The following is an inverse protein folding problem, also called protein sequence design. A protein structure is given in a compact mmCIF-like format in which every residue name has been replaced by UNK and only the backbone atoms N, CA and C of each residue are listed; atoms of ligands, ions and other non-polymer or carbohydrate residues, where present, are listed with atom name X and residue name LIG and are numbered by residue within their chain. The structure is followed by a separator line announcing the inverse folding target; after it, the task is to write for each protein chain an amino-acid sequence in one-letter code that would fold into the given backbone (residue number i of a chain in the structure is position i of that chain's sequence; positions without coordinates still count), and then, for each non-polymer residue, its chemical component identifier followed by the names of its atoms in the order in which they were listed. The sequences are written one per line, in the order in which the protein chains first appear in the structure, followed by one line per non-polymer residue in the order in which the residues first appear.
data_IF_691901523103
#
_entry.id   IF_691901523103
#
_cell.length_a   1.000
_cell.length_b   1.000
_cell.length_c   1.000
_cell.angle_alpha   90.00
_cell.angle_beta   90.00
_cell.angle_gamma   90.00
#
_symmetry.space_group_name_H-M   'P 1'
#
loop_
_entity.id
_entity.type
_entity.pdbx_description
1 polymer ?
#
# COMPACT_ATOMS: atom_id res chain seq x y z
N UNK A 1 33.01 -12.76 21.22
CA UNK A 1 31.65 -12.15 20.47
C UNK A 1 30.41 -12.97 20.34
N UNK A 2 29.60 -13.50 20.83
CA UNK A 2 28.69 -14.25 20.49
C UNK A 2 27.22 -13.94 19.73
N UNK A 3 27.41 -13.46 18.82
CA UNK A 3 25.73 -13.47 18.05
C UNK A 3 24.95 -14.63 18.29
N UNK A 4 23.80 -13.96 19.45
CA UNK A 4 22.48 -14.41 19.91
C UNK A 4 21.17 -14.43 18.72
N UNK A 5 21.62 -15.76 17.82
CA UNK A 5 19.87 -16.26 17.36
C UNK A 5 19.25 -15.44 17.55
N UNK A 6 18.54 -14.33 17.84
CA UNK A 6 16.96 -14.57 17.71
C UNK A 6 16.12 -15.26 16.95
N UNK A 7 15.48 -16.22 17.09
CA UNK A 7 14.75 -16.96 16.83
C UNK A 7 13.08 -16.27 17.47
N UNK A 8 12.57 -15.75 16.25
CA UNK A 8 10.94 -15.22 16.46
C UNK A 8 10.20 -15.77 15.94
N UNK A 9 9.27 -16.66 16.58
CA UNK A 9 8.23 -17.69 16.50
C UNK A 9 7.27 -16.64 16.69
N UNK A 10 6.37 -16.24 15.61
CA UNK A 10 5.25 -15.88 15.52
C UNK A 10 4.21 -16.75 15.66
N UNK A 11 3.57 -17.19 17.24
CA UNK A 11 2.05 -17.26 16.84
C UNK A 11 1.15 -16.77 16.83
N UNK A 12 0.31 -16.47 15.51
CA UNK A 12 -0.56 -15.84 14.87
C UNK A 12 -1.86 -16.77 15.54
N UNK A 13 -2.68 -15.73 16.52
CA UNK A 13 -4.16 -16.39 16.68
C UNK A 13 -4.98 -15.34 16.12
N UNK A 14 -5.42 -15.74 14.90
CA UNK A 14 -6.18 -15.10 13.96
C UNK A 14 -7.53 -15.02 14.76
N UNK A 15 -7.74 -13.88 15.37
CA UNK A 15 -9.40 -13.56 15.68
C UNK A 15 -9.94 -13.61 14.21
N UNK A 16 -10.75 -14.44 13.78
CA UNK A 16 -11.82 -13.70 12.78
C UNK A 16 -12.38 -12.72 12.86
N UNK A 17 -11.69 -11.36 12.36
CA UNK A 17 -12.20 -9.93 12.58
C UNK A 17 -13.74 -10.15 11.65
N UNK A 18 -14.79 -9.64 12.30
CA UNK A 18 -15.78 -8.97 11.65
C UNK A 18 -15.81 -8.21 10.95
N UNK A 19 -15.92 -8.84 9.55
CA UNK A 19 -16.00 -7.97 8.59
C UNK A 19 -17.57 -7.12 8.24
N UNK A 20 -17.57 -6.05 9.03
CA UNK A 20 -18.78 -5.45 9.20
C UNK A 20 -19.15 -5.19 6.98
N UNK A 21 -19.35 -6.31 6.50
CA UNK A 21 -19.64 -5.76 5.43
C UNK A 21 -21.10 -5.42 4.80
N UNK A 22 -21.64 -4.41 5.14
CA UNK A 22 -22.61 -3.95 5.06
C UNK A 22 -23.19 -4.60 3.63
N UNK A 23 -23.90 -5.77 3.96
CA UNK A 23 -25.08 -6.14 2.46
C UNK A 23 -25.60 -4.90 2.18
N UNK A 24 -25.62 -4.16 2.06
CA UNK A 24 -27.04 -3.31 0.98
C UNK A 24 -27.09 -4.52 -0.08
N UNK A 25 -28.22 -5.33 -0.30
CA UNK A 25 -29.02 -5.56 -1.25
C UNK A 25 -28.72 -4.76 -2.40
N UNK A 26 -28.31 -5.23 -3.65
CA UNK A 26 -27.88 -4.97 -4.85
C UNK A 26 -29.61 -4.99 -5.58
N UNK A 27 -30.35 -4.08 -5.44
CA UNK A 27 -31.20 -3.63 -6.24
C UNK A 27 -30.86 -4.09 -7.83
N UNK A 28 -30.97 -5.19 -8.50
CA UNK A 28 -30.35 -5.17 -9.98
C UNK A 28 -31.81 -4.96 -10.26
N UNK A 29 -31.69 -3.36 -10.79
CA UNK A 29 -32.37 -2.98 -12.03
C UNK A 29 -31.93 -3.12 -13.11
N UNK A 30 -32.72 -3.68 -14.25
CA UNK A 30 -32.32 -3.92 -14.99
C UNK A 30 -31.16 -3.31 -16.18
N UNK A 31 -31.37 -1.89 -15.79
CA UNK A 31 -30.72 -0.31 -16.22
C UNK A 31 -29.50 -0.17 -15.65
N UNK A 32 -28.66 -0.97 -15.98
CA UNK A 32 -27.14 -0.04 -15.92
C UNK A 32 -26.59 -0.14 -14.63
N UNK A 33 -25.59 -0.70 -13.86
CA UNK A 33 -25.27 0.01 -12.80
C UNK A 33 -24.40 1.14 -12.66
N UNK A 34 -25.31 1.94 -11.98
CA UNK A 34 -24.76 3.48 -11.38
C UNK A 34 -24.09 3.12 -10.49
N UNK A 35 -22.92 3.61 -10.56
CA UNK A 35 -22.04 3.55 -10.40
C UNK A 35 -22.13 4.47 -8.89
N UNK A 36 -22.01 3.80 -7.52
CA UNK A 36 -22.38 4.80 -6.24
C UNK A 36 -21.82 6.19 -6.42
N UNK A 37 -21.72 7.43 -6.22
CA UNK A 37 -21.01 8.62 -5.67
C UNK A 37 -20.35 8.48 -4.85
N UNK A 38 -20.95 7.87 -3.56
CA UNK A 38 -19.77 7.77 -2.78
C UNK A 38 -19.41 6.26 -1.97
N UNK A 39 -18.52 5.36 -1.58
CA UNK A 39 -18.73 4.51 -1.35
C UNK A 39 -17.30 4.21 0.15
N UNK A 40 -18.10 3.82 0.85
CA UNK A 40 -17.19 3.53 2.38
C UNK A 40 -17.48 2.12 2.65
N UNK A 41 -15.96 1.71 2.97
CA UNK A 41 -15.24 0.67 3.07
C UNK A 41 -14.52 0.54 4.10
N UNK A 42 -14.38 -0.53 5.40
CA UNK A 42 -13.28 -1.00 6.03
C UNK A 42 -13.52 -2.01 6.97
N UNK A 43 -12.57 -1.99 7.78
CA UNK A 43 -12.49 -3.25 8.34
C UNK A 43 -11.64 -2.90 10.15
N UNK A 44 -11.67 -3.88 10.70
CA UNK A 44 -11.00 -3.42 12.18
C UNK A 44 -10.07 -4.92 12.18
N UNK A 45 -8.65 -5.11 12.44
CA UNK A 45 -8.13 -6.55 12.64
C UNK A 45 -7.69 -6.58 14.30
N UNK A 46 -7.25 -7.54 15.01
CA UNK A 46 -6.56 -7.34 16.47
C UNK A 46 -5.88 -8.11 16.13
N UNK A 47 -4.23 -7.88 16.35
CA UNK A 47 -3.36 -8.71 15.86
C UNK A 47 -2.25 -8.63 17.17
N UNK A 48 -2.07 -9.85 18.11
CA UNK A 48 -1.74 -9.95 19.21
C UNK A 48 0.08 -10.46 18.48
N UNK A 49 1.15 -10.49 19.65
CA UNK A 49 2.59 -10.78 19.22
C UNK A 49 2.82 -10.90 20.80
N UNK A 50 4.01 -12.17 20.60
CA UNK A 50 4.25 -12.82 21.79
C UNK A 50 5.75 -13.12 20.92
N UNK A 51 6.71 -12.51 21.84
CA UNK A 51 8.19 -12.86 21.61
C UNK A 51 8.93 -13.26 22.72
N UNK A 52 9.67 -14.44 22.57
CA UNK A 52 10.50 -14.85 23.76
C UNK A 52 11.54 -15.49 23.49
N UNK A 53 12.23 -15.04 24.16
CA UNK A 53 13.91 -15.86 24.11
C UNK A 53 13.96 -17.66 24.05
N UNK A 54 15.27 -18.22 23.45
CA UNK A 54 14.93 -19.43 23.64
C UNK A 54 15.15 -20.47 24.65
N UNK A 55 15.22 -19.59 25.36
CA UNK A 55 15.14 -19.96 27.12
C UNK A 55 13.77 -19.44 27.91
N UNK A 56 12.74 -19.25 27.49
CA UNK A 56 11.54 -18.47 28.18
C UNK A 56 12.04 -17.62 28.74
N UNK A 57 12.84 -17.23 29.25
CA UNK A 57 13.61 -15.90 30.13
C UNK A 57 12.86 -14.72 30.23
N UNK A 58 12.54 -14.41 28.84
CA UNK A 58 11.85 -12.85 28.95
C UNK A 58 10.97 -13.06 27.98
N UNK A 59 10.11 -12.56 27.98
CA UNK A 59 8.31 -12.61 27.25
C UNK A 59 8.31 -10.81 27.17
N UNK A 60 8.00 -10.88 25.66
CA UNK A 60 7.28 -9.54 25.64
C UNK A 60 6.31 -9.94 24.73
N UNK A 61 4.81 -8.80 25.18
CA UNK A 61 3.98 -9.11 24.67
C UNK A 61 3.63 -7.58 23.63
N UNK A 62 3.01 -7.81 22.58
CA UNK A 62 2.66 -6.71 21.81
C UNK A 62 1.43 -6.44 21.06
N UNK A 63 0.66 -5.49 21.39
CA UNK A 63 -0.76 -5.94 20.59
C UNK A 63 -1.09 -4.92 19.77
N UNK A 64 -1.95 -4.82 18.62
CA UNK A 64 -2.66 -4.24 17.57
C UNK A 64 -3.86 -4.36 17.44
N UNK A 65 -4.57 -3.08 17.66
CA UNK A 65 -5.55 -2.48 16.92
C UNK A 65 -5.38 -1.60 15.65
N UNK A 66 -5.59 -2.55 14.46
CA UNK A 66 -5.43 -2.01 13.04
C UNK A 66 -6.78 -1.92 12.61
N UNK A 67 -7.35 -0.91 12.92
CA UNK A 67 -8.43 -0.26 11.50
C UNK A 67 -8.33 0.66 10.19
N UNK A 68 -9.30 0.01 9.31
CA UNK A 68 -8.93 0.67 7.87
C UNK A 68 -10.52 1.04 7.40
N UNK A 69 -10.04 2.62 6.98
CA UNK A 69 -11.42 3.55 6.48
C UNK A 69 -11.04 3.66 5.11
N UNK A 70 -11.38 3.37 3.75
CA UNK A 70 -11.61 3.50 2.45
C UNK A 70 -12.78 4.39 2.30
N UNK A 71 -12.44 5.49 1.32
CA UNK A 71 -13.69 6.15 0.77
C UNK A 71 -13.06 6.16 -0.29
N UNK A 72 -14.28 6.12 -1.45
CA UNK A 72 -13.93 6.39 -2.87
C UNK A 72 -15.11 6.82 -3.65
N UNK A 73 -14.84 7.95 -4.26
CA UNK A 73 -16.11 8.76 -4.86
C UNK A 73 -15.51 9.25 -5.93
N UNK A 74 -17.08 9.28 -6.86
CA UNK A 74 -17.44 8.85 -8.07
C UNK A 74 -18.25 10.30 -8.37
N UNK A 75 -18.18 11.45 -8.56
CA UNK A 75 -18.74 12.40 -8.86
C UNK A 75 -19.38 12.55 -10.13
N UNK A 76 -18.71 11.60 -11.08
CA UNK A 76 -19.37 11.29 -12.79
C UNK A 76 -17.99 10.14 -13.15
N UNK A 77 -18.34 10.14 -14.58
CA UNK A 77 -18.36 8.94 -15.11
C UNK A 77 -16.33 9.65 -15.89
N UNK A 78 -16.08 10.90 -15.67
CA UNK A 78 -14.56 11.20 -15.75
C UNK A 78 -13.91 11.15 -14.47
N UNK A 79 -14.52 11.70 -13.71
CA UNK A 79 -13.66 12.11 -12.15
C UNK A 79 -14.07 11.16 -11.23
N UNK A 80 -13.00 10.09 -10.85
CA UNK A 80 -12.98 9.65 -9.39
C UNK A 80 -11.38 10.19 -8.28
N UNK A 81 -11.96 9.75 -6.87
CA UNK A 81 -11.04 9.92 -6.35
C UNK A 81 -11.21 9.13 -5.04
N UNK A 82 -10.06 8.73 -4.42
CA UNK A 82 -10.14 8.33 -2.59
C UNK A 82 -9.30 8.36 -1.66
N UNK A 83 -9.64 8.23 -0.61
CA UNK A 83 -9.17 8.42 0.52
C UNK A 83 -9.05 7.05 1.52
N UNK A 84 -7.74 7.01 2.14
CA UNK A 84 -7.96 5.56 2.68
C UNK A 84 -7.13 6.43 3.96
N UNK A 85 -7.80 5.84 5.23
CA UNK A 85 -7.21 6.18 6.36
C UNK A 85 -6.71 4.54 7.04
N UNK A 86 -5.49 4.76 7.63
CA UNK A 86 -5.16 3.70 8.42
C UNK A 86 -4.94 4.29 9.76
N UNK A 87 -5.77 3.44 10.68
CA UNK A 87 -5.97 4.01 12.48
C UNK A 87 -4.81 2.47 13.11
N UNK A 88 -3.70 2.65 14.10
CA UNK A 88 -3.21 1.56 14.56
C UNK A 88 -2.97 1.94 16.03
N UNK A 89 -3.64 1.04 16.66
CA UNK A 89 -3.35 1.35 18.21
C UNK A 89 -2.54 0.65 18.59
N UNK A 90 -1.51 0.67 19.24
CA UNK A 90 -0.31 -0.35 19.92
C UNK A 90 0.09 -0.25 21.24
N UNK A 91 -0.35 -1.32 21.98
CA UNK A 91 0.19 -0.87 23.39
C UNK A 91 1.05 -2.29 23.86
N UNK A 92 1.19 -2.40 24.74
CA UNK A 92 1.87 -4.05 25.36
C UNK A 92 3.84 -3.15 25.91
N UNK A 93 4.50 -4.59 25.95
CA UNK A 93 5.76 -4.38 26.29
C UNK A 93 6.51 -4.36 25.48
N UNK A 94 5.86 -4.39 24.15
CA UNK A 94 6.83 -4.32 22.28
C UNK A 94 6.89 -2.79 22.26
N UNK A 95 5.74 -1.98 22.86
CA UNK A 95 6.10 -0.01 22.71
C UNK A 95 6.77 0.02 23.87
N UNK A 96 6.76 -0.64 24.95
CA UNK A 96 7.31 0.13 25.98
C UNK A 96 9.15 -0.27 25.99
N UNK A 97 9.38 -1.03 25.52
CA UNK A 97 11.16 -1.95 25.52
C UNK A 97 11.52 -1.10 24.25
N UNK A 98 10.83 -0.78 22.95
CA UNK A 98 11.34 -0.50 22.03
C UNK A 98 11.90 1.49 21.77
N UNK A 99 12.89 1.49 21.95
CA UNK A 99 13.17 3.23 22.11
C UNK A 99 12.36 4.14 21.03
N UNK A 100 12.13 4.69 20.80
CA UNK A 100 11.75 6.03 19.85
C UNK A 100 10.58 5.00 19.39
N UNK A 101 9.54 4.41 19.78
CA UNK A 101 8.93 3.81 19.15
C UNK A 101 7.77 4.11 17.92
N UNK A 102 7.47 5.41 18.65
CA UNK A 102 6.27 6.32 17.67
C UNK A 102 7.34 6.91 16.49
N UNK A 103 8.11 7.33 16.47
CA UNK A 103 9.15 8.35 15.55
C UNK A 103 9.42 6.90 14.51
N UNK A 104 9.69 5.58 15.07
CA UNK A 104 10.07 4.65 13.86
C UNK A 104 8.50 4.52 13.20
N UNK A 105 7.69 4.96 13.68
CA UNK A 105 6.08 4.35 12.66
C UNK A 105 6.12 5.76 11.31
N UNK A 106 6.60 6.72 12.50
CA UNK A 106 6.38 7.98 11.58
C UNK A 106 7.71 7.60 10.21
N UNK A 107 8.57 6.92 10.12
CA UNK A 107 9.68 6.78 9.29
C UNK A 107 9.46 6.65 7.97
N UNK A 108 8.52 7.52 7.01
CA UNK A 108 8.15 7.33 5.93
C UNK A 108 8.78 8.02 5.09
N UNK A 109 9.29 7.43 3.98
CA UNK A 109 10.19 7.77 2.45
C UNK A 109 9.18 8.46 1.72
N UNK A 110 7.85 9.25 1.88
CA UNK A 110 7.21 9.58 1.08
C UNK A 110 7.70 11.34 1.14
N UNK A 111 7.15 11.87 0.07
CA UNK A 111 7.32 13.34 -0.06
C UNK A 111 6.65 14.16 0.41
N UNK A 112 5.41 13.93 1.61
CA UNK A 112 4.46 14.43 2.29
C UNK A 112 4.16 13.31 3.63
N UNK A 113 4.50 13.61 4.00
CA UNK A 113 4.48 13.51 5.83
C UNK A 113 3.02 13.22 6.00
N UNK A 114 1.94 12.06 6.03
CA UNK A 114 0.52 12.32 6.08
C UNK A 114 0.42 11.36 7.07
N UNK A 115 1.18 11.05 8.32
CA UNK A 115 1.14 10.50 9.56
C UNK A 115 0.77 11.30 10.68
N UNK A 116 0.22 10.93 11.64
CA UNK A 116 -0.50 11.79 12.96
C UNK A 116 -0.51 10.83 14.05
N UNK A 117 0.27 11.09 14.97
CA UNK A 117 0.44 10.67 16.40
C UNK A 117 -0.60 11.59 16.85
N UNK A 118 -1.59 10.50 17.48
CA UNK A 118 -2.89 11.31 18.37
C UNK A 118 -2.28 11.26 19.79
N UNK A 119 -1.38 10.49 20.14
CA UNK A 119 -0.98 10.09 21.92
C UNK A 119 -0.02 9.11 21.89
N UNK A 120 0.64 9.67 22.85
CA UNK A 120 2.15 8.97 22.93
C UNK A 120 2.04 8.73 24.46
N UNK A 121 2.20 7.30 24.84
CA UNK A 121 2.75 7.17 26.49
C UNK A 121 3.56 5.84 26.52
N UNK A 122 4.07 5.65 27.61
CA UNK A 122 5.45 4.57 27.69
C UNK A 122 4.81 2.96 27.36
N UNK A 123 3.84 2.82 26.92
CA UNK A 123 3.44 1.52 26.78
C UNK A 123 2.38 1.85 25.80
N UNK A 124 1.74 2.82 25.15
CA UNK A 124 0.19 2.68 24.46
C UNK A 124 0.93 3.77 23.41
N UNK A 125 0.54 3.60 21.79
CA UNK A 125 0.96 4.63 20.80
C UNK A 125 -0.63 4.86 20.09
N UNK A 126 -1.17 5.77 19.48
CA UNK A 126 -2.50 5.80 18.25
C UNK A 126 -1.84 6.64 17.39
N UNK A 127 -1.65 5.69 16.17
CA UNK A 127 -1.13 6.56 15.18
C UNK A 127 -2.81 6.13 14.26
N UNK A 128 -2.67 7.50 13.18
CA UNK A 128 -3.37 7.57 11.66
C UNK A 128 -2.61 8.21 10.91
N UNK A 129 -2.55 7.12 9.64
CA UNK A 129 -1.48 7.35 8.07
C UNK A 129 -2.64 7.62 7.67
N UNK A 130 -2.41 8.38 6.49
CA UNK A 130 -3.32 8.34 5.10
C UNK A 130 -2.58 7.61 4.30
N UNK A 131 -2.42 6.35 3.60
CA UNK A 131 -1.97 5.54 3.28
C UNK A 131 -2.33 5.80 1.70
N UNK A 132 -3.49 6.29 1.41
CA UNK A 132 -3.66 6.97 -0.32
C UNK A 132 -4.79 8.06 -0.25
N UNK A 133 -4.41 8.88 -1.11
CA UNK A 133 -5.14 10.27 -1.76
C UNK A 133 -4.88 11.01 -2.65
N UNK A 134 -5.73 10.36 -3.49
CA UNK A 134 -5.79 10.63 -5.00
C UNK A 134 -7.08 11.21 -5.85
N UNK A 135 -6.59 11.48 -6.80
CA UNK A 135 -7.73 12.10 -7.98
C UNK A 135 -7.38 11.78 -9.26
N UNK A 136 -8.50 11.26 -9.70
CA UNK A 136 -8.26 10.64 -11.18
C UNK A 136 -8.89 11.40 -11.90
N UNK A 137 -8.64 11.51 -13.24
CA UNK A 137 -9.38 11.81 -14.49
C UNK A 137 -9.04 10.86 -15.76
N UNK A 138 -9.89 10.81 -16.12
CA UNK A 138 -10.80 9.48 -17.42
C UNK A 138 -11.22 10.43 -18.75
N UNK A 139 -9.80 9.72 -19.23
CA UNK A 139 -10.62 10.85 -21.06
C UNK A 139 -11.33 9.43 -22.00
N UNK A 140 -11.36 9.78 -23.33
CA UNK A 140 -11.90 8.56 -23.57
C UNK A 140 -10.38 7.71 -24.26
N UNK A 141 -9.40 7.95 -24.30
CA UNK A 141 -8.43 7.56 -24.54
C UNK A 141 -6.93 7.11 -23.67
N UNK A 142 -6.92 7.88 -22.72
CA UNK A 142 -6.08 8.46 -21.55
C UNK A 142 -7.30 8.41 -20.56
N UNK A 143 -6.08 8.19 -19.33
CA UNK A 143 -6.25 8.40 -17.78
C UNK A 143 -5.12 9.43 -17.41
N UNK A 144 -5.51 10.24 -15.85
CA UNK A 144 -4.44 10.96 -15.84
C UNK A 144 -5.15 10.53 -13.80
N UNK A 145 -4.10 10.29 -13.09
CA UNK A 145 -4.08 10.41 -11.54
C UNK A 145 -3.32 10.98 -11.19
N UNK A 146 -3.25 12.05 -9.68
CA UNK A 146 -2.46 12.67 -9.09
C UNK A 146 -2.69 12.35 -7.71
N UNK A 147 -1.46 12.43 -6.81
CA UNK A 147 -2.12 12.02 -4.94
C UNK A 147 -0.98 10.94 -4.80
N UNK A 148 -1.31 10.58 -3.54
CA UNK A 148 -0.04 9.37 -3.29
C UNK A 148 -1.56 8.00 -3.24
N UNK A 149 -0.75 7.37 -4.39
CA UNK A 149 -1.62 6.14 -4.70
C UNK A 149 -0.20 4.88 -5.07
N UNK A 150 -0.80 3.84 -5.15
CA UNK A 150 -0.37 2.43 -5.36
C UNK A 150 0.22 2.83 -7.38
N UNK A 151 1.20 2.55 -7.78
CA UNK A 151 1.42 2.28 -8.81
C UNK A 151 2.39 0.52 -9.18
N UNK A 152 1.44 -0.18 -9.48
CA UNK A 152 2.48 -1.76 -9.47
C UNK A 152 2.54 -1.62 -10.83
N UNK A 153 3.71 -2.38 -11.33
CA UNK A 153 4.25 -2.91 -12.66
C UNK A 153 4.77 -3.97 -12.43
N UNK A 154 4.50 -4.81 -11.14
CA UNK A 154 4.90 -6.21 -11.19
C UNK A 154 3.94 -6.82 -12.23
N UNK A 155 4.20 -7.91 -13.10
CA UNK A 155 3.99 -8.82 -13.09
C UNK A 155 4.03 -10.60 -12.46
N UNK A 156 4.79 -10.59 -12.11
CA UNK A 156 5.08 -11.88 -11.32
C UNK A 156 4.60 -11.84 -9.93
N UNK A 157 3.97 -13.18 -9.31
CA UNK A 157 3.31 -12.98 -7.78
C UNK A 157 4.32 -13.30 -6.38
N UNK A 158 5.22 -13.60 -7.06
CA UNK A 158 6.17 -13.68 -5.57
C UNK A 158 7.50 -12.01 -5.74
N UNK A 159 8.20 -12.27 -6.34
CA UNK A 159 9.11 -11.30 -6.79
C UNK A 159 9.12 -10.09 -7.89
N UNK A 160 9.04 -9.14 -8.04
CA UNK A 160 9.03 -8.01 -8.96
C UNK A 160 10.04 -7.09 -9.37
N UNK A 161 10.69 -7.25 -9.34
CA UNK A 161 11.86 -6.13 -10.30
C UNK A 161 12.03 -5.21 -10.82
N UNK A 162 11.11 -5.33 -11.70
CA UNK A 162 10.02 -4.03 -12.38
C UNK A 162 9.05 -3.49 -11.13
N UNK A 163 8.72 -3.35 -10.39
CA UNK A 163 7.71 -3.26 -9.10
C UNK A 163 8.70 -1.66 -8.73
N UNK A 164 9.61 -1.00 -9.42
CA UNK A 164 10.13 0.25 -8.77
C UNK A 164 9.61 1.40 -7.95
N UNK A 165 8.38 1.23 -8.23
CA UNK A 165 7.73 2.80 -7.36
C UNK A 165 7.02 1.81 -5.80
N UNK A 166 6.92 0.82 -6.04
CA UNK A 166 6.40 0.33 -4.08
C UNK A 166 7.01 -1.22 -3.89
N UNK A 167 8.45 -0.65 -3.38
CA UNK A 167 9.34 -1.34 -2.60
C UNK A 167 8.38 -2.63 -1.68
N UNK A 168 8.72 -3.29 -1.51
CA UNK A 168 8.10 -4.10 -0.51
C UNK A 168 8.87 -4.88 0.31
N UNK A 169 8.27 -4.43 1.61
CA UNK A 169 9.23 -5.10 2.85
C UNK A 169 8.36 -6.03 3.21
N UNK A 170 9.22 -7.09 3.16
CA UNK A 170 9.00 -8.67 3.20
C UNK A 170 8.90 -8.80 4.78
N UNK A 171 9.45 -7.86 5.76
CA UNK A 171 9.36 -7.86 7.10
C UNK A 171 8.16 -7.59 7.61
N UNK A 172 7.71 -6.26 7.41
CA UNK A 172 5.79 -6.18 7.78
C UNK A 172 5.22 -6.69 7.64
N UNK A 173 4.57 -7.65 8.03
CA UNK A 173 3.21 -8.24 8.46
C UNK A 173 2.37 -7.86 8.60
N UNK A 174 1.90 -6.62 8.80
CA UNK A 174 0.67 -6.22 8.93
C UNK A 174 0.14 -5.63 8.06
N UNK A 175 1.12 -5.55 6.78
CA UNK A 175 0.69 -4.57 5.35
C UNK A 175 0.33 -5.88 4.79
N UNK A 176 -1.03 -5.80 4.51
CA UNK A 176 -1.81 -6.56 3.88
C UNK A 176 -2.28 -5.69 1.97
N UNK A 177 -2.12 -4.46 2.35
CA UNK A 177 -1.69 -3.88 0.93
C UNK A 177 -0.38 -3.10 1.32
N UNK A 178 -0.09 -2.70 0.11
CA UNK A 178 1.42 -2.26 -0.43
C UNK A 178 1.12 -0.60 -0.06
N UNK A 179 2.19 0.12 0.33
CA UNK A 179 2.12 1.35 0.31
C UNK A 179 2.15 2.00 -0.88
N UNK A 180 1.35 3.74 -0.46
CA UNK A 180 1.07 4.49 -1.39
C UNK A 180 2.51 5.26 -1.56
N UNK A 181 2.81 6.06 -3.15
CA UNK A 181 3.69 6.98 -3.48
C UNK A 181 2.78 8.23 -3.55
N UNK A 182 3.22 9.42 -2.85
CA UNK A 182 3.22 10.85 -3.94
C UNK A 182 3.55 10.57 -5.43
N UNK A 183 2.87 10.60 -6.02
CA UNK A 183 2.96 10.47 -7.54
C UNK A 183 1.81 11.06 -8.78
N UNK A 184 2.75 11.49 -9.46
CA UNK A 184 1.70 11.31 -11.05
C UNK A 184 1.93 10.36 -11.95
N UNK A 185 0.79 10.32 -12.25
CA UNK A 185 0.67 8.75 -13.43
C UNK A 185 0.17 9.51 -15.02
N UNK A 186 0.21 8.88 -16.04
CA UNK A 186 -0.67 9.25 -17.07
C UNK A 186 -0.72 7.83 -17.61
N UNK A 187 -2.11 7.33 -18.19
CA UNK A 187 -1.55 6.53 -18.88
C UNK A 187 -2.28 6.11 -20.15
N UNK A 188 -1.91 6.14 -21.35
CA UNK A 188 -2.32 6.40 -22.69
C UNK A 188 -2.95 5.04 -23.37
N UNK A 189 -4.10 4.08 -24.35
CA UNK A 189 -4.71 3.25 -24.49
C UNK A 189 -4.00 3.32 -25.73
N UNK A 190 -3.29 2.33 -26.50
CA UNK A 190 -3.18 2.34 -27.78
C UNK A 190 -4.16 1.71 -28.65
N UNK A 191 -4.85 0.38 -27.55
CA UNK A 191 -5.87 -0.12 -27.90
C UNK A 191 -5.95 -1.33 -26.22
N UNK A 192 -7.10 -1.71 -26.72
CA UNK A 192 -7.82 -2.61 -25.34
C UNK A 192 -6.66 -3.45 -24.90
N UNK A 193 -5.57 -4.05 -25.51
CA UNK A 193 -5.03 -4.89 -24.80
C UNK A 193 -3.19 -3.89 -24.63
N UNK A 194 -2.95 -3.01 -25.16
CA UNK A 194 -1.91 -1.91 -25.26
C UNK A 194 -1.75 -0.52 -24.44
N UNK A 195 -0.60 0.11 -23.43
CA UNK A 195 -0.94 0.75 -23.19
C UNK A 195 0.29 1.44 -22.73
N UNK A 196 0.65 2.89 -22.76
CA UNK A 196 2.06 3.36 -22.49
C UNK A 196 1.57 4.23 -21.44
N UNK A 197 1.94 3.83 -20.37
CA UNK A 197 2.47 4.66 -18.58
C UNK A 197 3.76 5.45 -18.76
N UNK A 198 3.75 6.66 -17.68
CA UNK A 198 4.10 7.68 -17.86
C UNK A 198 4.06 7.79 -15.88
N UNK A 199 5.02 7.91 -15.31
CA UNK A 199 4.57 7.52 -13.80
C UNK A 199 5.71 8.59 -13.23
N UNK A 200 5.68 9.27 -12.33
CA UNK A 200 6.72 9.82 -11.58
C UNK A 200 6.26 10.05 -10.03
N UNK A 201 7.35 9.42 -9.37
CA UNK A 201 7.10 9.42 -7.32
C UNK A 201 7.97 10.43 -7.04
N UNK A 202 7.42 11.40 -6.36
CA UNK A 202 8.29 11.92 -5.56
C UNK A 202 8.73 11.22 -4.15
N UNK A 203 9.49 12.04 -3.29
CA UNK A 203 10.19 11.40 -2.33
C UNK A 203 10.75 12.69 -0.95
N UNK A 204 11.21 12.04 0.33
CA UNK A 204 11.15 12.90 1.42
C UNK A 204 12.89 13.88 0.67
N UNK A 205 13.67 12.83 0.36
CA UNK A 205 14.93 13.34 -0.57
C UNK A 205 14.62 13.31 -2.14
N UNK A 206 15.15 14.51 -2.85
CA UNK A 206 14.94 13.95 -4.64
C UNK A 206 15.96 13.19 -4.96
N UNK A 207 17.27 12.50 -4.27
CA UNK A 207 17.75 11.44 -5.01
C UNK A 207 16.94 9.93 -4.74
N UNK A 208 15.72 10.00 -4.22
CA UNK A 208 14.85 8.62 -3.80
C UNK A 208 13.91 8.88 -5.04
N UNK A 209 13.62 10.16 -5.78
CA UNK A 209 12.44 10.51 -6.34
C UNK A 209 13.01 9.04 -7.89
N UNK A 210 11.58 8.68 -8.27
CA UNK A 210 11.68 7.52 -9.37
C UNK A 210 10.70 8.24 -10.52
N UNK A 211 11.34 8.41 -11.21
CA UNK A 211 10.12 8.31 -12.61
C UNK A 211 11.14 7.78 -13.96
N UNK A 212 9.38 7.06 -14.38
CA UNK A 212 9.79 6.03 -15.45
C UNK A 212 8.55 5.86 -16.59
N UNK A 213 8.59 5.60 -17.73
CA UNK A 213 7.84 4.81 -18.63
C UNK A 213 7.83 3.46 -18.88
N UNK A 214 6.52 3.13 -18.78
CA UNK A 214 6.54 1.60 -19.14
C UNK A 214 5.78 1.28 -20.75
N UNK A 215 5.99 0.46 -21.42
CA UNK A 215 4.64 -0.18 -22.28
C UNK A 215 4.36 -1.14 -22.16
N UNK A 216 3.12 -1.55 -22.05
CA UNK A 216 2.58 -2.87 -21.89
C UNK A 216 1.75 -3.87 -23.25
N UNK A 217 1.64 -4.71 -23.67
CA UNK A 217 1.18 -5.17 -24.47
C UNK A 217 0.87 -6.98 -24.04
N UNK A 218 -0.40 -7.03 -24.69
CA UNK A 218 -0.69 -8.81 -24.33
C UNK A 218 -0.72 -8.91 -26.10
N UNK A 219 -0.08 -10.45 -26.48
CA UNK A 219 -0.10 -10.87 -27.42
C UNK A 219 0.00 -12.20 -28.11
N UNK A 220 -0.03 -13.08 -28.39
CA UNK A 220 -0.04 -14.16 -28.48
C UNK A 220 -0.46 -15.13 -27.45
N UNK A 221 -1.45 -14.58 -26.58
CA UNK A 221 -1.54 -14.97 -24.93
C UNK A 221 -0.85 -14.97 -24.02
N UNK A 222 0.28 -13.79 -24.70
CA UNK A 222 1.65 -13.57 -22.96
C UNK A 222 1.18 -12.23 -23.37
N UNK A 223 1.53 -11.83 -22.08
CA UNK A 223 1.58 -10.19 -21.24
C UNK A 223 2.88 -9.98 -21.62
N UNK A 224 3.32 -8.69 -22.08
CA UNK A 224 5.06 -8.64 -22.13
C UNK A 224 4.72 -6.57 -21.60
N UNK A 225 5.82 -6.65 -20.90
CA UNK A 225 6.20 -5.29 -20.81
C UNK A 225 7.36 -5.12 -20.54
N UNK A 226 7.65 -3.92 -21.12
CA UNK A 226 9.28 -2.54 -21.02
C UNK A 226 9.21 -1.39 -20.68
N UNK A 227 9.74 -1.12 -20.02
CA UNK A 227 10.11 -0.25 -19.00
C UNK A 227 11.74 0.59 -19.08
N UNK A 228 11.66 1.73 -18.79
CA UNK A 228 13.09 2.48 -18.95
C UNK A 228 12.73 3.66 -18.27
N UNK A 229 13.70 4.24 -17.27
CA UNK A 229 13.73 5.40 -16.61
C UNK A 229 14.92 5.99 -15.32
N UNK A 230 14.65 6.27 -14.55
CA UNK A 230 15.30 6.95 -13.26
C UNK A 230 14.70 6.43 -12.10
N UNK A 231 15.45 5.43 -11.10
CA UNK A 231 15.30 4.79 -9.97
C UNK A 231 16.53 5.92 -8.85
N UNK A 232 16.34 6.69 -7.94
CA UNK A 232 17.25 6.83 -7.13
C UNK A 232 18.58 7.56 -7.56
N UNK A 233 18.35 8.56 -8.85
CA UNK A 233 19.34 8.85 -9.62
C UNK A 233 19.88 8.06 -10.74
N UNK A 234 19.58 6.42 -10.73
CA UNK A 234 20.20 5.75 -11.44
C UNK A 234 19.55 5.18 -12.55
N UNK A 235 19.44 5.27 -13.79
CA UNK A 235 19.39 5.21 -15.10
C UNK A 235 19.05 3.25 -15.08
N UNK A 236 17.71 2.87 -15.19
CA UNK A 236 17.35 1.59 -14.89
C UNK A 236 16.24 1.20 -16.11
N UNK A 237 16.69 -0.23 -16.93
CA UNK A 237 15.68 -0.44 -17.71
C UNK A 237 15.30 -2.00 -17.03
N UNK A 238 13.87 -1.81 -17.51
CA UNK A 238 13.00 -3.51 -17.24
C UNK A 238 12.45 -4.13 -18.18
N UNK A 239 12.38 -5.48 -18.19
CA UNK A 239 11.57 -6.06 -19.10
C UNK A 239 10.57 -7.33 -18.48
N UNK A 240 9.78 -7.82 -19.13
CA UNK A 240 9.29 -8.69 -18.54
C UNK A 240 7.95 -9.44 -19.17
N UNK A 241 7.84 -10.91 -19.23
CA UNK A 241 6.92 -11.60 -20.00
C UNK A 241 5.95 -12.55 -18.81
N UNK A 242 4.79 -12.73 -19.24
CA UNK A 242 3.62 -13.98 -18.69
C UNK A 242 2.88 -14.52 -19.29
N UNK A 243 2.79 -15.60 -19.73
CA UNK A 243 2.29 -16.70 -19.89
C UNK A 243 0.41 -16.32 -19.61
N UNK A 244 -1.06 -16.05 -20.64
CA UNK A 244 -1.73 -15.92 -19.86
C UNK A 244 -2.70 -16.78 -20.18
#
# INVERSE_FOLDING_TARGET
MNARILIRIFANFIFVGWSFQGLYAQDIDSTGVKQKKLEVRGYVKDLQSLTFSNNFDSLVTGNLIHNRVNLRWNPSDRFSGAIEFRNRLFWGEEVRLTPDFSSNLNNNSEAVNASIIWFETESMVLQTNIDRFWIEYHGNTWEARLGRQRINWGISTVWNPNDIFNTYNFLDFDYEERPGRDAAKVTYHLSEMSNIELAAAAADQANKAVASIRYFTNRWKYDFQFSGGVYHEIFTIGAGGRAV
#
